data_IF_759630366375
#
_entry.id   IF_759630366375
#
_cell.length_a   1.000
_cell.length_b   1.000
_cell.length_c   1.000
_cell.angle_alpha   90.00
_cell.angle_beta   90.00
_cell.angle_gamma   90.00
#
_symmetry.space_group_name_H-M   'P 1'
#
loop_
_entity.id
_entity.type
_entity.pdbx_description
1 polymer ?
#
# COMPACT_ATOMS: atom_id res chain seq x y z
N UNK A 1 -0.15 -3.20 15.32
CA UNK A 1 -1.49 -2.90 15.37
C UNK A 1 -2.46 -4.49 14.56
N UNK A 2 -3.80 -4.60 14.81
CA UNK A 2 -4.26 -5.90 14.40
C UNK A 2 -4.53 -6.49 12.94
N UNK A 3 -4.13 -7.52 12.86
CA UNK A 3 -4.41 -8.13 11.47
C UNK A 3 -5.80 -7.96 10.53
N UNK A 4 -6.89 -7.36 11.30
CA UNK A 4 -7.95 -7.16 10.67
C UNK A 4 -8.19 -5.62 10.05
N UNK A 5 -7.39 -4.99 10.79
CA UNK A 5 -7.23 -3.50 10.03
C UNK A 5 -6.55 -3.45 8.98
N UNK A 6 -5.67 -4.55 8.90
CA UNK A 6 -4.73 -4.40 7.77
C UNK A 6 -5.90 -4.82 6.35
N UNK A 7 -6.08 -5.88 6.75
CA UNK A 7 -7.24 -6.23 5.41
C UNK A 7 -8.40 -5.50 5.13
N UNK A 8 -8.76 -4.89 5.96
CA UNK A 8 -10.22 -3.53 5.76
C UNK A 8 -9.25 -2.68 5.19
N UNK A 9 -8.48 -1.99 5.42
CA UNK A 9 -7.90 -0.73 4.48
C UNK A 9 -7.18 -1.41 3.30
N UNK A 10 -7.03 -2.71 3.52
CA UNK A 10 -6.30 -3.30 1.66
C UNK A 10 -7.74 -3.63 0.40
N UNK A 11 -8.81 -4.01 1.75
CA UNK A 11 -9.40 -4.17 0.42
C UNK A 11 -10.67 -2.91 0.08
N UNK A 12 -10.76 -1.37 1.16
CA UNK A 12 -10.92 -0.60 0.85
C UNK A 12 -10.02 0.08 -0.28
N UNK A 13 -8.98 0.10 -0.58
CA UNK A 13 -8.33 0.21 -1.95
C UNK A 13 -8.23 -0.23 -2.79
N UNK A 14 -8.70 -1.66 -2.55
CA UNK A 14 -9.28 -2.66 -4.17
C UNK A 14 -10.17 -1.84 -4.47
N UNK A 15 -11.05 -1.65 -3.78
CA UNK A 15 -12.56 -1.30 -4.54
C UNK A 15 -12.32 -0.20 -4.84
N UNK A 16 -11.24 0.59 -5.24
CA UNK A 16 -10.49 1.89 -6.12
C UNK A 16 -10.00 1.44 -7.44
N UNK A 17 -10.58 1.46 -8.43
CA UNK A 17 -10.03 1.08 -9.47
C UNK A 17 -8.42 1.86 -9.24
N UNK A 18 -7.37 1.08 -9.88
CA UNK A 18 -5.79 1.43 -10.43
C UNK A 18 -5.59 2.10 -9.02
N UNK A 19 -6.07 2.47 -7.94
CA UNK A 19 -5.48 2.88 -6.42
C UNK A 19 -4.43 2.12 -6.13
N UNK A 20 -4.44 0.68 -6.23
CA UNK A 20 -3.41 -0.33 -5.55
C UNK A 20 -2.14 0.15 -6.33
N UNK A 21 -2.17 0.38 -8.08
CA UNK A 21 -0.96 0.91 -8.68
C UNK A 21 -0.63 2.20 -8.77
N UNK A 22 -1.23 2.94 -8.07
CA UNK A 22 -0.91 4.19 -7.68
C UNK A 22 0.30 4.45 -6.60
N UNK A 23 -0.22 3.75 -5.58
CA UNK A 23 -0.08 3.50 -4.16
C UNK A 23 1.56 2.56 -4.41
N UNK A 24 1.35 1.07 -5.02
CA UNK A 24 2.91 0.75 -5.47
C UNK A 24 4.23 1.79 -6.34
N UNK A 25 3.56 2.63 -7.18
CA UNK A 25 4.21 3.36 -7.55
C UNK A 25 4.85 4.79 -6.98
N UNK A 26 4.04 5.00 -5.95
CA UNK A 26 4.14 6.06 -5.36
C UNK A 26 5.25 5.72 -3.95
N UNK A 27 4.76 4.87 -3.36
CA UNK A 27 5.71 3.92 -2.32
C UNK A 27 7.01 3.14 -3.18
N UNK A 28 7.58 3.84 -3.07
CA UNK A 28 9.06 3.05 -3.48
C UNK A 28 10.05 3.32 -2.62
N UNK A 29 11.35 2.85 -2.44
CA UNK A 29 11.91 3.17 -2.24
C UNK A 29 13.23 4.30 -2.34
N UNK A 30 13.92 5.08 -1.62
CA UNK A 30 14.10 6.39 -1.99
C UNK A 30 15.85 5.83 -2.50
N UNK A 31 15.83 4.39 -1.96
CA UNK A 31 17.47 4.28 -2.12
C UNK A 31 18.16 4.51 -0.94
N UNK A 32 17.89 4.90 -0.02
CA UNK A 32 18.32 4.88 1.37
C UNK A 32 17.78 3.85 1.99
N UNK A 33 17.02 2.81 1.42
CA UNK A 33 15.85 1.59 2.36
C UNK A 33 14.78 2.66 3.21
N UNK A 34 14.47 3.99 2.67
CA UNK A 34 13.35 4.57 3.23
C UNK A 34 12.18 4.91 2.32
N UNK A 35 10.68 5.03 2.78
CA UNK A 35 9.67 5.27 1.66
C UNK A 35 10.03 6.56 0.96
N UNK A 36 9.67 6.86 -0.20
CA UNK A 36 10.25 8.31 -0.97
C UNK A 36 8.97 9.25 -0.35
N UNK A 37 7.69 8.93 0.02
CA UNK A 37 6.80 9.99 0.18
C UNK A 37 6.18 9.80 1.95
N UNK A 38 6.63 9.08 2.22
CA UNK A 38 6.30 9.00 3.73
C UNK A 38 6.82 9.07 4.58
N UNK A 39 6.39 10.32 5.80
CA UNK A 39 7.04 11.22 6.49
C UNK A 39 6.12 10.64 8.09
N UNK A 40 7.19 11.00 9.48
CA UNK A 40 7.04 10.39 10.38
C UNK A 40 7.38 11.91 11.10
N UNK A 41 6.33 12.36 11.93
CA UNK A 41 6.59 13.80 12.70
C UNK A 41 6.65 14.74 12.31
N UNK A 42 6.91 15.56 13.18
CA UNK A 42 7.22 17.00 12.47
C UNK A 42 8.63 17.14 12.01
N UNK A 43 9.54 16.14 11.94
CA UNK A 43 10.73 16.34 11.66
C UNK A 43 10.72 15.59 10.38
N UNK A 44 9.75 15.45 9.61
CA UNK A 44 9.40 15.13 8.00
C UNK A 44 11.00 13.59 7.63
N UNK A 45 11.28 13.19 8.87
CA UNK A 45 11.88 11.39 9.14
C UNK A 45 11.11 10.53 8.08
N UNK A 46 11.71 10.28 6.86
CA UNK A 46 11.08 9.19 5.97
C UNK A 46 11.02 7.78 6.41
N UNK A 47 9.51 7.39 6.23
CA UNK A 47 9.83 5.75 7.24
C UNK A 47 10.33 4.84 6.31
N UNK A 48 10.79 3.84 7.05
CA UNK A 48 11.41 2.72 6.68
C UNK A 48 10.71 1.81 5.33
N UNK A 49 11.40 1.24 4.61
CA UNK A 49 11.22 0.99 3.35
C UNK A 49 10.92 -0.74 3.53
N UNK A 50 10.22 -1.47 3.59
CA UNK A 50 8.49 -0.75 2.59
C UNK A 50 8.05 -0.55 3.65
N UNK A 51 7.07 0.64 3.54
CA UNK A 51 5.95 1.28 4.59
C UNK A 51 5.36 0.69 4.32
N UNK A 52 4.01 1.02 5.74
CA UNK A 52 2.59 0.00 5.69
C UNK A 52 2.37 0.10 4.47
N UNK A 53 2.23 1.59 4.12
CA UNK A 53 1.38 1.75 2.64
C UNK A 53 1.18 0.97 1.30
N UNK A 54 2.48 -0.01 1.43
CA UNK A 54 3.24 -0.28 0.32
C UNK A 54 2.92 -1.45 0.80
N UNK A 55 2.69 -2.24 1.76
CA UNK A 55 2.17 -3.21 2.04
C UNK A 55 0.84 -3.24 1.80
N UNK A 56 -0.05 -2.48 2.32
CA UNK A 56 -1.37 -2.72 1.61
C UNK A 56 -2.06 -2.46 0.27
N UNK A 57 -0.41 -1.79 0.09
CA UNK A 57 -1.29 -1.84 -1.62
C UNK A 57 -0.70 -3.12 -2.38
N UNK A 58 0.05 -3.84 -1.86
CA UNK A 58 0.33 -4.98 -2.03
C UNK A 58 -0.94 -6.05 -2.07
N UNK A 59 -1.69 -5.99 -0.72
CA UNK A 59 -2.54 -6.87 -0.44
C UNK A 59 -3.78 -6.72 -1.48
N UNK A 60 -3.84 -5.12 -1.33
CA UNK A 60 -5.43 -4.59 -2.05
C UNK A 60 -5.03 -5.33 -3.80
N UNK A 61 -4.04 -4.98 -4.07
CA UNK A 61 -3.64 -5.68 -6.07
C UNK A 61 -4.12 -6.93 -5.50
N UNK A 62 -3.65 -7.93 -4.59
CA UNK A 62 -4.46 -9.50 -4.67
C UNK A 62 -5.43 -9.54 -4.82
N UNK A 63 -6.08 -8.79 -3.57
CA UNK A 63 -7.13 -8.64 -3.63
C UNK A 63 -8.15 -8.76 -4.81
N UNK A 64 -7.61 -7.26 -5.51
CA UNK A 64 -8.31 -7.18 -6.98
C UNK A 64 -8.02 -8.06 -8.16
N UNK A 65 -7.01 -8.48 -8.17
CA UNK A 65 -6.91 -9.70 -8.91
C UNK A 65 -7.23 -10.95 -8.88
N UNK A 66 -7.77 -11.01 -7.51
CA UNK A 66 -8.72 -12.27 -7.08
C UNK A 66 -9.95 -12.30 -7.60
N UNK A 67 -10.50 -10.97 -7.75
CA UNK A 67 -11.95 -10.22 -7.63
C UNK A 67 -12.13 -10.45 -9.20
N UNK A 68 -11.25 -9.89 -9.97
CA UNK A 68 -11.29 -9.83 -11.45
C UNK A 68 -11.46 -11.04 -12.20
N UNK A 69 -10.80 -12.38 -11.38
CA UNK A 69 -10.73 -13.84 -11.94
C UNK A 69 -12.03 -14.21 -11.50
N UNK A 70 -12.52 -13.89 -10.15
CA UNK A 70 -14.10 -14.57 -10.07
C UNK A 70 -15.55 -13.55 -10.96
N UNK A 71 -14.92 -12.75 -11.33
CA UNK A 71 -16.07 -12.02 -12.25
C UNK A 71 -15.69 -12.41 -13.62
N UNK A 72 -15.16 -13.46 -14.18
CA UNK A 72 -14.81 -14.00 -15.33
C UNK A 72 -15.24 -15.01 -16.03
#
# INVERSE_FOLDING_TARGET
MSAALIQALAQAFAQQPGMAVRLLSRHVDDGSGRCSVCFTGAHAVRQRWPCQIHWYAIQAQALAEESRLRST
#
